data_IF_159625190410
#
_entry.id   IF_159625190410
#
_cell.length_a   1.000
_cell.length_b   1.000
_cell.length_c   1.000
_cell.angle_alpha   90.00
_cell.angle_beta   90.00
_cell.angle_gamma   90.00
#
_symmetry.space_group_name_H-M   'P 1'
#
loop_
_entity.id
_entity.type
_entity.pdbx_description
1 polymer ?
#
# COMPACT_ATOMS: atom_id res chain seq x y z
N UNK A 1 -30.21 27.09 41.23
CA UNK A 1 -30.38 26.14 40.25
C UNK A 1 -30.68 26.72 38.50
N UNK A 2 -29.27 27.77 37.17
CA UNK A 2 -29.31 28.58 36.83
C UNK A 2 -30.19 27.16 35.76
N UNK A 3 -31.63 27.94 34.61
CA UNK A 3 -32.21 27.45 33.87
C UNK A 3 -31.25 26.78 33.05
N UNK A 4 -31.19 25.92 31.97
CA UNK A 4 -30.85 25.86 30.59
C UNK A 4 -31.56 26.75 29.94
N UNK A 5 -31.13 27.63 29.73
CA UNK A 5 -31.14 28.75 28.24
C UNK A 5 -31.22 28.21 26.90
N UNK A 6 -32.49 27.90 26.61
CA UNK A 6 -32.80 27.76 25.28
C UNK A 6 -31.91 27.88 24.03
N UNK A 7 -31.80 27.32 23.30
CA UNK A 7 -31.27 27.68 21.48
C UNK A 7 -32.31 28.66 20.89
N UNK A 8 -31.95 29.44 20.27
CA UNK A 8 -32.84 30.47 19.21
C UNK A 8 -32.57 30.24 18.18
N UNK A 9 -33.62 29.91 17.28
CA UNK A 9 -33.33 29.49 15.88
C UNK A 9 -32.30 30.94 15.10
N UNK A 10 -32.20 32.27 15.27
CA UNK A 10 -31.51 32.83 15.52
C UNK A 10 -29.82 32.84 15.45
N UNK A 11 -29.78 31.89 16.60
CA UNK A 11 -28.74 31.65 17.59
C UNK A 11 -27.75 30.80 16.35
N UNK A 12 -28.86 29.33 16.16
CA UNK A 12 -28.57 28.29 14.96
C UNK A 12 -28.17 28.90 14.28
N UNK A 13 -28.47 29.84 13.02
CA UNK A 13 -28.35 30.46 12.23
C UNK A 13 -27.14 31.68 12.39
N UNK A 14 -26.66 32.36 13.25
CA UNK A 14 -25.75 32.99 13.60
C UNK A 14 -24.19 32.05 13.55
N UNK A 15 -24.59 30.89 14.06
CA UNK A 15 -23.37 29.02 14.15
C UNK A 15 -23.60 29.42 12.89
N UNK A 16 -24.31 28.74 11.50
CA UNK A 16 -24.17 28.56 10.58
C UNK A 16 -23.47 29.38 9.74
N UNK A 17 -23.86 30.98 9.82
CA UNK A 17 -23.00 32.09 9.16
C UNK A 17 -21.64 32.17 9.71
N UNK A 18 -21.43 32.35 10.92
CA UNK A 18 -20.01 32.52 11.28
C UNK A 18 -19.53 31.31 12.05
N UNK A 19 -19.77 29.90 12.18
CA UNK A 19 -18.38 28.82 12.17
C UNK A 19 -17.56 28.81 11.34
N UNK A 20 -16.29 28.67 11.19
CA UNK A 20 -15.08 28.97 10.39
C UNK A 20 -14.82 30.59 9.86
N UNK A 21 -15.50 31.44 10.08
CA UNK A 21 -15.25 32.47 9.64
C UNK A 21 -14.63 33.49 11.04
N UNK A 22 -15.01 33.12 12.06
CA UNK A 22 -14.87 33.44 13.54
C UNK A 22 -14.45 32.43 14.51
N UNK A 23 -13.11 33.11 15.59
CA UNK A 23 -13.04 32.02 16.58
C UNK A 23 -14.20 31.40 17.66
N UNK A 24 -14.24 30.41 18.01
CA UNK A 24 -15.22 29.83 18.70
C UNK A 24 -15.78 30.82 19.86
N UNK A 25 -14.33 31.44 20.61
CA UNK A 25 -14.59 31.99 21.67
C UNK A 25 -15.06 34.08 21.42
N UNK A 26 -14.63 33.92 20.00
CA UNK A 26 -15.63 35.14 19.73
C UNK A 26 -16.64 34.77 19.43
N UNK A 27 -17.47 33.88 19.05
CA UNK A 27 -18.95 33.57 18.84
C UNK A 27 -19.44 33.20 20.09
N UNK A 28 -18.92 32.87 21.30
CA UNK A 28 -19.27 32.29 22.51
C UNK A 28 -19.40 34.14 23.19
N UNK A 29 -18.42 34.49 23.20
CA UNK A 29 -18.60 35.80 23.92
C UNK A 29 -20.02 36.75 23.16
N UNK A 30 -19.76 36.78 21.54
CA UNK A 30 -20.91 37.59 21.00
C UNK A 30 -22.40 36.88 21.60
N UNK A 31 -22.65 35.63 21.74
CA UNK A 31 -24.14 34.92 22.03
C UNK A 31 -23.90 34.83 23.69
N UNK A 32 -22.94 35.28 24.11
CA UNK A 32 -23.31 35.21 25.53
C UNK A 32 -23.31 33.86 26.44
N UNK A 33 -22.73 32.74 26.01
CA UNK A 33 -22.96 31.50 25.59
C UNK A 33 -21.58 31.16 26.39
N UNK A 34 -20.87 29.65 27.08
CA UNK A 34 -19.72 29.36 27.14
C UNK A 34 -19.31 28.73 25.99
N UNK A 35 -18.19 28.44 25.86
CA UNK A 35 -17.50 27.92 25.01
C UNK A 35 -17.77 26.13 24.93
N UNK A 36 -17.97 25.51 25.82
CA UNK A 36 -18.57 24.01 25.90
C UNK A 36 -19.79 24.13 25.22
N UNK A 37 -20.81 25.02 25.63
CA UNK A 37 -22.56 24.88 25.01
C UNK A 37 -22.00 25.46 23.64
N UNK A 38 -21.32 26.02 23.04
CA UNK A 38 -21.29 26.42 21.48
C UNK A 38 -20.56 25.22 20.91
N UNK A 39 -19.78 24.24 20.84
CA UNK A 39 -19.44 23.30 20.80
C UNK A 39 -20.22 22.38 20.30
N UNK A 40 -21.14 22.05 22.07
CA UNK A 40 -22.09 20.89 21.94
C UNK A 40 -23.14 20.93 21.09
N UNK A 41 -23.38 22.59 20.45
CA UNK A 41 -24.79 22.88 19.34
C UNK A 41 -23.85 22.82 18.28
N UNK A 42 -22.86 23.46 18.30
CA UNK A 42 -22.18 22.99 16.38
C UNK A 42 -22.40 21.76 16.26
N UNK A 43 -22.37 20.86 17.29
CA UNK A 43 -22.22 19.27 16.78
C UNK A 43 -23.47 18.98 17.02
N UNK A 44 -24.19 19.16 17.61
CA UNK A 44 -25.52 18.62 17.57
C UNK A 44 -26.67 19.56 16.00
N UNK A 45 -25.82 20.56 15.47
CA UNK A 45 -26.33 21.27 13.72
C UNK A 45 -25.71 20.28 13.07
N UNK A 46 -24.43 19.59 13.53
CA UNK A 46 -24.15 19.32 12.47
C UNK A 46 -22.99 20.06 11.55
N UNK A 47 -23.08 21.10 11.73
CA UNK A 47 -22.27 22.21 11.75
C UNK A 47 -20.94 22.07 11.83
N UNK A 48 -20.12 21.57 12.91
CA UNK A 48 -18.88 20.99 13.33
C UNK A 48 -17.83 20.84 12.54
N UNK A 49 -18.10 20.63 11.38
CA UNK A 49 -16.51 20.09 10.02
C UNK A 49 -16.37 21.81 10.02
N UNK A 50 -15.51 22.59 11.25
CA UNK A 50 -15.18 23.54 11.16
C UNK A 50 -14.01 23.24 10.08
N UNK A 51 -13.54 22.46 9.51
CA UNK A 51 -12.12 22.13 8.82
C UNK A 51 -12.82 22.30 7.33
N UNK A 52 -13.66 21.97 6.74
CA UNK A 52 -14.33 22.23 5.67
C UNK A 52 -14.59 23.52 5.47
N UNK A 53 -15.40 24.62 6.19
CA UNK A 53 -15.66 25.89 6.18
C UNK A 53 -14.23 26.69 6.42
N UNK A 54 -13.11 26.41 6.15
CA UNK A 54 -11.82 27.26 6.51
C UNK A 54 -11.29 26.96 4.81
N UNK A 55 -11.99 26.42 3.88
CA UNK A 55 -11.56 26.57 2.77
C UNK A 55 -10.14 25.25 2.23
N UNK A 56 -10.12 24.55 4.14
CA UNK A 56 -8.81 23.69 4.07
C UNK A 56 -9.41 22.35 4.52
N UNK A 57 -8.62 21.11 3.85
CA UNK A 57 -9.02 19.95 4.36
C UNK A 57 -7.90 19.44 4.76
N UNK A 58 -7.73 18.62 5.67
CA UNK A 58 -6.52 17.36 6.60
C UNK A 58 -5.66 16.51 4.92
N UNK A 59 -4.75 16.28 5.05
CA UNK A 59 -4.44 15.02 4.31
C UNK A 59 -5.22 13.72 4.15
N UNK A 60 -5.47 13.46 5.02
CA UNK A 60 -6.57 12.36 5.48
C UNK A 60 -7.76 12.20 4.92
N UNK A 61 -7.93 13.73 5.16
CA UNK A 61 -9.96 13.67 4.52
C UNK A 61 -9.84 14.00 2.89
N UNK A 62 -9.11 14.19 2.19
CA UNK A 62 -8.67 14.64 1.21
C UNK A 62 -7.88 12.72 0.33
N UNK A 63 -7.63 12.21 1.23
CA UNK A 63 -7.47 10.67 1.20
C UNK A 63 -8.76 10.18 1.10
N UNK A 64 -10.17 10.68 1.90
CA UNK A 64 -10.67 9.85 2.03
C UNK A 64 -11.70 10.32 0.97
N UNK A 65 -11.78 11.51 0.82
CA UNK A 65 -13.10 11.85 -0.52
C UNK A 65 -12.20 11.65 -2.17
N UNK A 66 -10.86 11.23 -2.51
CA UNK A 66 -10.52 10.66 -2.99
C UNK A 66 -10.40 8.76 -3.43
N UNK A 67 -10.78 8.33 -2.47
CA UNK A 67 -10.63 6.99 -2.20
C UNK A 67 -9.09 6.43 -2.46
N UNK A 68 -7.99 7.48 -1.93
CA UNK A 68 -6.98 6.54 -1.67
C UNK A 68 -5.68 6.38 -0.38
N UNK A 69 -4.59 5.98 -0.48
CA UNK A 69 -3.90 5.80 0.67
C UNK A 69 -4.00 7.45 1.45
N UNK A 70 -3.39 7.30 2.57
CA UNK A 70 -3.07 8.52 2.91
C UNK A 70 -2.08 8.94 2.87
N UNK A 71 -0.99 7.65 2.95
CA UNK A 71 0.48 7.96 2.53
C UNK A 71 0.75 8.86 0.74
N UNK A 72 -0.15 8.11 0.14
CA UNK A 72 -0.14 8.73 -1.45
C UNK A 72 -0.03 10.72 -1.22
N UNK A 73 -1.67 10.64 -0.38
CA UNK A 73 -1.36 12.49 -0.40
C UNK A 73 0.11 13.04 0.36
N UNK A 74 0.44 12.55 1.35
CA UNK A 74 1.78 12.78 2.08
C UNK A 74 3.02 12.70 1.00
N UNK A 75 2.74 11.93 0.41
CA UNK A 75 4.05 11.86 -0.93
C UNK A 75 3.80 13.12 -1.51
N UNK A 76 2.63 13.37 -2.13
CA UNK A 76 2.26 14.64 -2.72
C UNK A 76 2.51 15.87 -2.19
N UNK A 77 2.62 15.80 -0.75
CA UNK A 77 3.34 17.12 -0.24
C UNK A 77 4.52 16.94 -0.53
N UNK A 78 5.25 16.49 0.10
CA UNK A 78 6.78 15.81 -0.22
C UNK A 78 7.27 15.56 -0.94
N UNK A 79 6.87 15.40 -1.97
CA UNK A 79 7.85 15.33 -3.25
C UNK A 79 7.46 15.72 -4.65
N UNK A 80 5.79 15.86 -4.88
CA UNK A 80 5.11 16.16 -5.85
C UNK A 80 5.00 17.94 -5.78
N UNK A 81 5.19 18.72 -4.43
CA UNK A 81 4.80 20.01 -4.45
C UNK A 81 3.57 20.30 -4.31
N UNK A 82 2.82 19.85 -3.90
CA UNK A 82 1.28 19.82 -3.35
C UNK A 82 1.08 20.76 -1.91
N UNK A 83 0.85 22.60 -2.08
CA UNK A 83 0.73 23.01 -0.87
C UNK A 83 0.12 22.97 0.40
N UNK A 84 1.06 22.48 1.36
CA UNK A 84 0.01 22.66 2.81
C UNK A 84 0.67 23.11 3.77
N UNK A 85 -0.51 23.83 4.53
CA UNK A 85 0.46 24.58 5.83
C UNK A 85 0.19 23.29 6.78
N UNK A 86 1.51 23.21 7.59
CA UNK A 86 1.29 22.12 8.59
C UNK A 86 1.39 22.84 10.27
N UNK A 87 0.43 22.41 10.91
CA UNK A 87 0.30 22.64 12.18
C UNK A 87 0.14 21.51 13.33
N UNK A 88 0.91 22.15 14.20
CA UNK A 88 1.11 20.96 15.24
C UNK A 88 -0.01 21.65 16.24
N UNK A 89 -0.90 20.49 16.89
CA UNK A 89 -1.55 20.59 18.05
C UNK A 89 -1.55 20.30 19.16
N UNK A 90 -1.96 20.70 20.42
CA UNK A 90 -1.78 20.07 21.68
C UNK A 90 -1.12 18.85 21.70
N UNK A 91 -1.38 17.48 21.03
CA UNK A 91 -0.72 16.66 21.25
C UNK A 91 0.36 16.46 19.87
N UNK A 92 1.59 15.85 19.99
CA UNK A 92 2.45 15.54 18.96
C UNK A 92 2.43 15.48 17.54
N UNK A 93 1.23 15.22 17.41
CA UNK A 93 0.58 15.35 16.05
C UNK A 93 0.73 16.55 14.98
N UNK A 94 1.48 16.22 14.18
CA UNK A 94 1.38 17.70 12.51
C UNK A 94 0.79 17.26 11.71
N UNK A 95 -0.39 18.27 11.71
CA UNK A 95 -1.61 17.92 10.78
C UNK A 95 -0.80 18.89 9.43
N UNK A 96 -1.30 18.34 8.17
CA UNK A 96 -1.50 19.04 7.02
C UNK A 96 -2.43 19.76 6.50
N UNK A 97 -2.75 20.95 6.38
CA UNK A 97 -3.78 21.09 5.99
C UNK A 97 -3.91 22.06 4.28
N UNK A 98 -4.89 21.40 3.37
CA UNK A 98 -4.45 21.61 2.26
C UNK A 98 -5.83 22.72 1.83
N UNK A 99 -5.16 23.44 0.79
CA UNK A 99 -6.52 24.09 0.49
C UNK A 99 -6.84 23.49 -1.12
N UNK A 100 -8.34 23.61 -1.09
CA UNK A 100 -9.03 22.93 -2.45
C UNK A 100 -8.25 23.60 -3.39
N UNK A 101 -8.30 24.90 -3.55
CA UNK A 101 -8.04 25.82 -4.89
C UNK A 101 -6.39 25.17 -5.02
N UNK A 102 -5.78 25.17 -4.03
CA UNK A 102 -4.27 24.76 -4.03
C UNK A 102 -4.48 23.26 -4.51
N UNK A 103 -5.44 22.19 -4.39
CA UNK A 103 -5.49 21.28 -4.48
C UNK A 103 -5.74 21.03 -6.13
N UNK A 104 -6.42 22.03 -6.83
CA UNK A 104 -6.95 21.66 -7.84
C UNK A 104 -5.85 22.18 -9.10
N UNK A 105 -5.61 23.45 -8.57
CA UNK A 105 -4.29 23.49 -9.79
C UNK A 105 -2.94 22.80 -9.69
N UNK A 106 -3.02 21.70 -8.60
CA UNK A 106 -1.48 20.98 -8.21
C UNK A 106 -2.24 19.47 -9.33
N UNK A 107 -3.48 19.34 -9.19
CA UNK A 107 -3.86 18.31 -9.86
C UNK A 107 -4.00 18.39 -11.62
N UNK A 108 -4.68 19.45 -12.20
CA UNK A 108 -4.14 20.12 -13.06
C UNK A 108 -2.81 20.01 -13.74
N UNK A 109 -1.74 20.20 -13.34
CA UNK A 109 -0.60 19.76 -13.16
C UNK A 109 -0.48 18.52 -13.33
N UNK A 110 -0.38 17.48 -12.51
CA UNK A 110 -0.33 16.11 -12.12
C UNK A 110 -1.44 15.49 -12.70
N UNK A 111 -2.02 15.34 -13.84
CA UNK A 111 -3.49 14.81 -14.37
C UNK A 111 -3.33 13.05 -14.18
N UNK A 112 -1.82 12.89 -14.80
CA UNK A 112 -1.42 11.23 -14.51
C UNK A 112 -1.51 10.27 -13.49
N UNK A 113 -1.33 11.48 -12.52
CA UNK A 113 -0.92 10.55 -11.16
C UNK A 113 -2.40 10.37 -10.12
N UNK A 114 -3.55 10.82 -10.50
CA UNK A 114 -4.91 10.56 -9.94
C UNK A 114 -6.12 10.24 -11.11
N UNK A 115 -6.79 9.12 -10.49
CA UNK A 115 -7.50 8.45 -11.47
C UNK A 115 -8.50 9.23 -10.96
N UNK A 116 -9.32 10.02 -11.71
CA UNK A 116 -10.58 10.64 -11.59
C UNK A 116 -12.15 10.27 -11.77
N UNK A 117 -11.64 9.03 -12.78
CA UNK A 117 -13.18 8.39 -12.36
C UNK A 117 -13.45 7.80 -11.18
N UNK A 118 -12.97 7.41 -10.09
CA UNK A 118 -13.06 6.84 -9.21
C UNK A 118 -13.42 7.54 -7.97
N UNK A 119 -13.07 8.89 -7.79
CA UNK A 119 -14.16 10.12 -7.16
C UNK A 119 -15.73 10.50 -7.22
N UNK A 120 -16.18 10.65 -6.40
CA UNK A 120 -17.59 10.77 -7.11
C UNK A 120 -17.26 12.21 -7.16
N UNK A 121 -18.87 12.99 -7.32
CA UNK A 121 -18.99 14.29 -8.30
C UNK A 121 -19.17 15.12 -6.85
N UNK A 122 -18.82 16.27 -6.82
CA UNK A 122 -19.27 17.31 -5.53
C UNK A 122 -18.45 16.92 -4.24
N UNK A 123 -17.91 16.27 -3.89
CA UNK A 123 -17.11 15.67 -2.88
C UNK A 123 -16.07 17.00 -2.55
N UNK A 124 -15.55 17.54 -3.81
CA UNK A 124 -14.58 18.65 -3.75
C UNK A 124 -15.07 20.01 -3.73
N UNK A 125 -15.78 20.50 -3.90
CA UNK A 125 -16.71 21.81 -3.84
C UNK A 125 -15.87 23.21 -3.77
N UNK A 126 -15.26 23.85 -4.88
CA UNK A 126 -15.70 24.05 -6.09
C UNK A 126 -15.19 22.96 -7.07
N UNK A 127 -15.72 22.39 -7.67
CA UNK A 127 -15.18 21.38 -8.97
C UNK A 127 -14.53 22.13 -10.19
N UNK A 128 -13.71 22.27 -10.75
CA UNK A 128 -13.66 23.20 -12.03
C UNK A 128 -13.58 22.07 -12.98
N UNK A 129 -14.11 22.86 -14.14
CA UNK A 129 -14.68 22.49 -15.50
C UNK A 129 -14.14 21.50 -16.34
N UNK A 130 -12.35 21.15 -16.12
CA UNK A 130 -11.68 20.11 -16.57
C UNK A 130 -11.82 19.19 -15.97
N UNK A 131 -12.49 18.80 -14.74
CA UNK A 131 -12.17 17.64 -13.87
C UNK A 131 -13.61 16.64 -14.63
N UNK A 132 -14.36 17.36 -14.92
CA UNK A 132 -15.35 16.51 -15.87
C UNK A 132 -14.81 15.81 -17.41
N UNK A 133 -13.67 16.64 -17.86
CA UNK A 133 -13.47 16.40 -19.11
C UNK A 133 -12.78 14.82 -18.76
N UNK A 134 -11.77 15.25 -18.01
CA UNK A 134 -10.48 14.14 -17.27
C UNK A 134 -11.51 12.96 -16.93
N UNK A 135 -12.40 12.56 -16.34
CA UNK A 135 -13.09 11.77 -15.90
C UNK A 135 -13.35 11.12 -17.24
N UNK A 136 -14.04 11.73 -18.03
CA UNK A 136 -14.61 11.38 -19.45
C UNK A 136 -13.24 10.13 -20.15
N UNK A 137 -12.13 10.87 -20.28
CA UNK A 137 -10.64 10.62 -20.63
C UNK A 137 -11.00 9.39 -19.61
N UNK A 138 -10.10 9.45 -18.24
CA UNK A 138 -9.69 8.48 -17.55
C UNK A 138 -10.95 6.89 -17.59
N UNK A 139 -12.39 7.58 -17.45
CA UNK A 139 -12.91 6.10 -17.54
C UNK A 139 -12.79 4.88 -18.84
N UNK A 140 -12.54 6.16 -19.67
CA UNK A 140 -12.47 5.60 -21.76
C UNK A 140 -10.46 4.73 -21.39
N UNK A 141 -9.80 5.56 -20.55
CA UNK A 141 -8.34 4.40 -20.15
C UNK A 141 -8.47 3.66 -19.46
N UNK A 142 -9.21 3.75 -18.66
CA UNK A 142 -9.30 2.66 -17.55
C UNK A 142 -8.91 1.39 -18.24
N UNK A 143 -7.59 0.69 -17.65
CA UNK A 143 -7.48 -0.87 -18.60
C UNK A 143 -8.35 -1.30 -18.40
N UNK A 144 -8.68 -2.07 -19.07
CA UNK A 144 -9.56 -3.18 -19.62
C UNK A 144 -8.88 -4.49 -18.98
N UNK A 145 -7.34 -4.25 -18.93
CA UNK A 145 -6.44 -5.38 -18.41
C UNK A 145 -6.58 -6.19 -17.03
N UNK A 146 -7.04 -4.88 -15.98
CA UNK A 146 -7.05 -4.85 -14.59
C UNK A 146 -7.63 -6.86 -14.23
N UNK A 147 -8.42 -7.01 -14.92
CA UNK A 147 -9.34 -8.04 -14.36
C UNK A 147 -9.86 -8.96 -15.48
N UNK A 148 -9.19 -9.02 -16.34
CA UNK A 148 -9.12 -9.99 -17.65
C UNK A 148 -8.78 -11.85 -17.45
N UNK A 149 -9.60 -12.24 -17.28
CA UNK A 149 -9.45 -14.09 -16.43
C UNK A 149 -8.45 -15.06 -17.73
N UNK A 150 -7.70 -15.53 -16.78
CA UNK A 150 -6.52 -16.58 -17.86
C UNK A 150 -7.83 -17.43 -18.37
N UNK A 151 -7.71 -16.80 -19.71
CA UNK A 151 -8.60 -18.31 -21.34
C UNK A 151 -7.62 -19.75 -20.82
N UNK A 152 -8.40 -20.37 -20.65
CA UNK A 152 -7.19 -22.10 -20.85
C UNK A 152 -6.34 -21.96 -22.25
N UNK A 153 -6.75 -21.47 -23.56
CA UNK A 153 -6.19 -21.03 -24.78
C UNK A 153 -4.84 -20.46 -24.42
N UNK A 154 -4.89 -19.22 -23.23
CA UNK A 154 -3.94 -18.80 -23.09
C UNK A 154 -2.84 -18.95 -22.24
N UNK A 155 -3.26 -20.07 -21.54
CA UNK A 155 -2.76 -20.96 -20.52
C UNK A 155 -1.79 -21.83 -21.19
N UNK A 156 -2.21 -22.56 -21.78
CA UNK A 156 -1.70 -23.59 -22.70
C UNK A 156 -0.57 -22.80 -23.59
N UNK A 157 -0.93 -21.43 -24.07
CA UNK A 157 -0.05 -21.06 -24.84
C UNK A 157 1.39 -20.60 -23.79
N UNK A 158 0.92 -19.92 -22.36
CA UNK A 158 1.78 -20.13 -21.75
C UNK A 158 2.73 -21.11 -21.04
N UNK A 159 2.27 -22.14 -20.88
CA UNK A 159 2.79 -23.57 -20.85
C UNK A 159 3.92 -23.82 -21.89
N UNK A 160 3.26 -23.21 -23.19
CA UNK A 160 3.90 -23.93 -24.33
C UNK A 160 5.58 -22.92 -24.23
N UNK A 161 5.13 -21.66 -24.31
CA UNK A 161 6.50 -20.61 -24.28
C UNK A 161 7.25 -21.13 -23.08
N UNK A 162 6.51 -21.45 -22.33
CA UNK A 162 7.59 -21.83 -20.83
C UNK A 162 8.26 -23.07 -20.86
N UNK A 163 7.84 -24.22 -21.35
CA UNK A 163 8.60 -25.16 -21.81
C UNK A 163 9.36 -24.64 -23.09
N UNK A 164 9.72 -24.31 -23.82
CA UNK A 164 10.09 -23.55 -24.75
C UNK A 164 11.48 -22.80 -24.11
N UNK A 165 11.48 -22.48 -23.22
CA UNK A 165 12.84 -21.73 -22.44
C UNK A 165 12.87 -20.13 -22.37
N UNK A 166 11.43 -19.73 -22.75
CA UNK A 166 11.62 -18.29 -23.22
C UNK A 166 11.65 -17.47 -21.92
N UNK A 167 12.17 -16.34 -21.71
CA UNK A 167 12.05 -15.49 -20.34
C UNK A 167 10.90 -15.08 -20.38
N UNK A 168 10.52 -14.42 -18.77
CA UNK A 168 9.53 -13.73 -18.76
C UNK A 168 9.01 -12.75 -19.65
N UNK A 169 10.11 -12.10 -19.81
CA UNK A 169 9.94 -10.60 -20.51
C UNK A 169 8.97 -10.68 -22.10
N UNK A 170 9.63 -11.46 -22.77
CA UNK A 170 9.02 -12.34 -23.92
C UNK A 170 7.76 -12.72 -24.08
N UNK A 171 7.55 -13.31 -23.22
CA UNK A 171 6.20 -14.25 -22.64
C UNK A 171 5.40 -13.22 -22.11
N UNK A 172 5.71 -12.20 -21.40
CA UNK A 172 4.72 -10.68 -21.38
C UNK A 172 4.15 -9.79 -22.48
N UNK A 173 5.39 -9.33 -23.60
CA UNK A 173 5.06 -9.02 -24.91
C UNK A 173 4.51 -10.27 -25.74
N UNK A 174 4.47 -10.98 -25.82
CA UNK A 174 3.69 -12.68 -26.27
C UNK A 174 2.42 -12.27 -26.31
N UNK A 175 2.44 -12.64 -24.89
CA UNK A 175 0.98 -12.23 -24.03
C UNK A 175 0.30 -11.02 -24.09
N UNK A 176 0.86 -9.99 -23.86
CA UNK A 176 0.23 -8.91 -24.19
C UNK A 176 -0.30 -8.16 -21.94
N UNK A 177 0.16 -9.21 -21.58
CA UNK A 177 0.28 -9.30 -20.07
C UNK A 177 1.40 -8.96 -19.58
N UNK A 178 1.02 -8.60 -18.08
CA UNK A 178 2.58 -7.80 -17.40
C UNK A 178 3.38 -9.45 -16.83
N UNK A 179 4.42 -9.30 -16.34
CA UNK A 179 5.10 -9.99 -16.45
C UNK A 179 5.39 -10.24 -14.51
N UNK A 180 4.43 -9.54 -14.18
CA UNK A 180 4.42 -9.76 -12.67
C UNK A 180 2.79 -10.74 -12.73
N UNK A 181 1.94 -10.57 -13.70
CA UNK A 181 0.80 -11.56 -13.98
C UNK A 181 1.28 -12.65 -14.67
N UNK A 182 2.14 -12.98 -15.77
CA UNK A 182 2.88 -14.35 -15.73
C UNK A 182 3.39 -15.08 -14.94
N UNK A 183 4.17 -14.14 -13.95
CA UNK A 183 5.03 -15.14 -12.57
C UNK A 183 4.13 -15.41 -11.80
N UNK A 184 2.83 -14.52 -11.31
CA UNK A 184 1.87 -15.25 -10.44
C UNK A 184 1.37 -16.44 -10.94
N UNK A 185 0.85 -16.40 -12.53
CA UNK A 185 0.10 -17.52 -13.27
C UNK A 185 1.07 -18.75 -13.05
N UNK A 186 2.64 -18.73 -13.78
CA UNK A 186 3.15 -19.96 -13.42
C UNK A 186 3.12 -20.35 -11.95
N UNK A 187 3.14 -19.66 -11.23
CA UNK A 187 3.42 -20.06 -9.29
C UNK A 187 2.05 -20.60 -9.54
N UNK A 188 1.03 -20.54 -9.82
CA UNK A 188 -0.24 -20.93 -9.68
C UNK A 188 -0.57 -22.84 -10.54
N UNK A 189 0.80 -22.22 -11.64
CA UNK A 189 0.11 -23.72 -12.58
C UNK A 189 1.39 -24.89 -11.95
N UNK A 190 2.15 -24.35 -11.43
CA UNK A 190 3.37 -25.08 -10.28
C UNK A 190 2.59 -25.45 -9.40
N UNK A 191 2.13 -24.62 -8.43
CA UNK A 191 1.08 -25.59 -7.15
C UNK A 191 0.04 -26.51 -7.63
N UNK A 192 -0.68 -26.27 -8.90
CA UNK A 192 -1.60 -27.01 -9.44
C UNK A 192 -0.72 -28.35 -10.09
N UNK A 193 0.58 -28.53 -10.09
CA UNK A 193 1.28 -29.68 -10.79
C UNK A 193 1.09 -29.88 -12.26
N UNK A 194 0.84 -28.59 -13.10
CA UNK A 194 1.15 -28.47 -14.10
C UNK A 194 1.93 -28.31 -14.98
N UNK A 195 2.11 -27.89 -14.35
CA UNK A 195 4.44 -27.15 -14.49
C UNK A 195 5.48 -27.97 -13.70
N UNK A 196 6.18 -27.96 -13.72
CA UNK A 196 7.21 -28.61 -12.93
C UNK A 196 8.03 -27.51 -11.96
N UNK A 197 8.35 -27.80 -10.91
CA UNK A 197 8.87 -26.83 -9.82
C UNK A 197 10.30 -26.47 -10.63
N UNK A 198 11.30 -25.35 -10.48
CA UNK A 198 12.69 -25.33 -10.49
C UNK A 198 13.38 -25.83 -9.51
N UNK A 199 12.76 -26.30 -8.24
CA UNK A 199 13.38 -26.71 -7.59
C UNK A 199 12.69 -28.38 -7.15
N UNK A 200 13.07 -29.25 -7.52
CA UNK A 200 12.88 -30.80 -7.08
C UNK A 200 12.93 -30.62 -5.09
N UNK A 201 11.67 -30.06 -4.45
CA UNK A 201 11.55 -30.32 -3.37
C UNK A 201 12.06 -31.54 -2.63
N UNK A 202 12.93 -32.38 -2.76
CA UNK A 202 13.07 -33.98 -2.35
C UNK A 202 13.14 -33.62 -0.77
N UNK A 203 11.98 -34.07 0.09
CA UNK A 203 12.37 -33.84 1.16
C UNK A 203 13.95 -34.59 1.53
N UNK A 204 14.44 -34.54 2.86
CA UNK A 204 15.56 -35.38 3.41
C UNK A 204 15.38 -36.64 4.01
N UNK A 205 16.14 -37.57 3.51
CA UNK A 205 15.79 -38.94 3.81
C UNK A 205 17.19 -39.42 4.90
N UNK A 206 16.08 -40.13 5.72
CA UNK A 206 17.46 -40.13 7.38
C UNK A 206 18.70 -40.65 6.75
N UNK A 207 18.75 -41.57 5.27
CA UNK A 207 19.96 -41.79 5.28
C UNK A 207 20.98 -40.62 4.48
N UNK A 208 20.10 -40.25 3.90
CA UNK A 208 20.98 -38.89 3.22
C UNK A 208 21.37 -37.97 4.37
N UNK A 209 20.88 -37.75 5.57
CA UNK A 209 21.55 -37.17 6.48
C UNK A 209 22.52 -37.67 7.06
N UNK A 210 23.05 -39.07 7.06
CA UNK A 210 23.52 -39.67 7.92
C UNK A 210 24.54 -40.23 6.98
N UNK A 211 24.71 -39.95 6.30
CA UNK A 211 25.36 -39.81 5.02
C UNK A 211 26.32 -38.48 4.49
N UNK A 212 25.48 -37.13 4.82
CA UNK A 212 25.73 -36.00 4.93
C UNK A 212 26.64 -35.61 6.14
N UNK A 213 26.40 -36.04 7.69
CA UNK A 213 27.42 -35.91 8.34
C UNK A 213 29.05 -37.07 8.57
N UNK A 214 28.12 -37.95 7.61
CA UNK A 214 29.51 -38.73 7.84
C UNK A 214 30.70 -38.64 6.63
N UNK A 215 30.43 -37.96 5.38
CA UNK A 215 31.39 -37.40 4.69
C UNK A 215 31.77 -35.72 5.36
N UNK A 216 31.06 -35.42 6.36
CA UNK A 216 31.75 -33.82 6.67
C UNK A 216 32.42 -34.72 8.23
N UNK A 217 32.48 -35.67 8.53
CA UNK A 217 33.54 -36.09 9.83
C UNK A 217 34.32 -36.68 8.93
N UNK A 218 34.45 -36.48 7.34
CA UNK A 218 35.74 -36.89 6.69
C UNK A 218 36.49 -35.51 5.96
N UNK A 219 35.48 -34.24 6.65
CA UNK A 219 36.47 -33.65 6.04
C UNK A 219 36.31 -33.03 4.32
N UNK A 220 35.50 -33.33 4.19
CA UNK A 220 35.07 -33.09 2.73
C UNK A 220 34.27 -31.70 2.83
N UNK A 221 34.35 -30.87 1.40
CA UNK A 221 33.86 -29.63 1.00
C UNK A 221 32.29 -29.55 0.63
N UNK A 222 31.37 -28.44 1.04
CA UNK A 222 29.68 -28.55 1.01
C UNK A 222 29.74 -29.02 -0.86
N UNK A 223 30.49 -28.41 -1.61
CA UNK A 223 30.83 -28.86 -3.17
C UNK A 223 30.85 -30.07 -3.35
N UNK A 224 31.95 -30.94 -2.38
CA UNK A 224 31.83 -32.28 -3.02
C UNK A 224 30.56 -33.16 -1.92
N UNK A 225 30.34 -33.25 -1.26
CA UNK A 225 29.07 -33.19 -0.05
C UNK A 225 27.83 -33.06 -1.00
N UNK A 226 27.79 -32.45 -1.34
CA UNK A 226 26.34 -31.75 -2.85
C UNK A 226 26.52 -32.64 -3.91
N UNK A 227 27.59 -33.15 -4.51
CA UNK A 227 28.21 -34.03 -5.37
C UNK A 227 27.40 -35.35 -5.26
N UNK A 228 28.10 -35.80 -4.07
CA UNK A 228 28.02 -37.20 -3.52
C UNK A 228 26.09 -37.51 -3.18
N UNK A 229 25.35 -36.23 -3.19
CA UNK A 229 24.27 -36.28 -2.75
C UNK A 229 22.95 -36.10 -3.48
N UNK A 230 23.67 -35.87 -4.76
CA UNK A 230 23.19 -35.49 -5.85
C UNK A 230 22.26 -34.19 -5.56
N UNK A 231 23.06 -33.45 -4.56
CA UNK A 231 21.89 -32.30 -4.40
C UNK A 231 22.59 -31.15 -4.97
N UNK A 232 22.21 -29.76 -4.72
CA UNK A 232 22.80 -28.88 -4.95
C UNK A 232 23.61 -28.41 -3.70
N UNK A 233 24.67 -27.70 -3.61
CA UNK A 233 25.38 -27.03 -2.43
C UNK A 233 24.53 -26.23 -1.99
N UNK A 234 23.55 -25.63 -1.62
CA UNK A 234 22.52 -24.49 -1.72
C UNK A 234 21.78 -25.29 -1.08
N UNK A 235 21.34 -26.62 -1.18
CA UNK A 235 20.33 -27.08 -0.19
C UNK A 235 21.56 -28.22 0.91
N UNK A 236 22.77 -28.76 0.68
CA UNK A 236 23.49 -28.80 1.91
C UNK A 236 23.43 -27.77 2.96
N UNK A 237 23.74 -26.48 2.05
CA UNK A 237 23.96 -25.54 3.46
C UNK A 237 22.84 -24.84 3.95
N UNK A 238 21.54 -25.07 3.37
CA UNK A 238 20.58 -24.73 3.73
C UNK A 238 19.97 -25.51 4.93
N UNK A 239 20.09 -27.11 4.40
CA UNK A 239 20.03 -28.19 5.15
C UNK A 239 21.12 -28.01 6.91
N UNK A 240 22.05 -27.32 6.65
CA UNK A 240 22.89 -27.57 8.08
C UNK A 240 22.30 -26.31 9.04
N UNK A 241 21.80 -25.01 7.95
CA UNK A 241 20.91 -24.14 9.20
C UNK A 241 19.91 -24.24 9.53
N UNK A 242 19.23 -25.39 8.78
CA UNK A 242 17.96 -25.52 9.18
C UNK A 242 18.32 -26.66 11.13
N UNK A 243 19.07 -27.36 10.74
CA UNK A 243 19.55 -28.44 11.61
C UNK A 243 20.04 -27.74 12.97
N UNK A 244 20.86 -26.55 12.78
CA UNK A 244 21.33 -25.77 13.90
C UNK A 244 20.73 -25.20 14.46
N UNK A 245 19.60 -24.89 13.88
CA UNK A 245 18.23 -24.05 14.21
C UNK A 245 17.50 -24.70 15.27
N UNK A 246 17.45 -26.26 15.09
CA UNK A 246 17.00 -26.92 16.05
C UNK A 246 17.97 -27.39 16.94
N UNK A 247 19.19 -27.08 16.87
CA UNK A 247 20.23 -27.98 17.95
C UNK A 247 20.33 -29.27 17.62
N UNK A 248 19.98 -29.66 16.23
CA UNK A 248 20.60 -31.07 15.95
C UNK A 248 21.64 -31.12 15.54
N UNK A 249 22.65 -30.12 15.21
CA UNK A 249 23.99 -30.10 14.79
C UNK A 249 24.79 -28.58 15.22
N UNK A 250 25.82 -29.23 15.99
CA UNK A 250 26.77 -28.46 16.29
C UNK A 250 27.74 -27.41 15.69
N UNK A 251 27.58 -27.69 14.42
CA UNK A 251 28.25 -27.10 13.06
C UNK A 251 29.61 -27.72 12.79
N UNK A 252 30.32 -26.79 11.63
CA UNK A 252 31.10 -27.69 11.06
C UNK A 252 32.35 -27.15 11.95
N UNK A 253 33.44 -27.92 12.15
CA UNK A 253 34.51 -27.89 12.83
C UNK A 253 35.71 -27.96 11.64
N UNK A 254 36.10 -26.54 12.13
CA UNK A 254 37.31 -25.88 10.72
C UNK A 254 38.81 -26.80 11.43
N UNK A 255 39.39 -27.34 10.21
CA UNK A 255 40.39 -28.16 10.02
C UNK A 255 41.45 -27.45 11.40
N UNK A 256 42.47 -27.89 12.19
CA UNK A 256 43.11 -27.58 12.84
C UNK A 256 43.93 -27.89 11.72
N UNK A 257 44.62 -26.94 11.25
CA UNK A 257 45.62 -27.02 10.69
C UNK A 257 46.80 -27.58 11.10
N UNK A 258 47.72 -28.94 11.48
CA UNK A 258 48.57 -29.54 11.69
C UNK A 258 49.56 -28.87 10.55
N UNK A 259 50.13 -27.99 10.87
CA UNK A 259 51.10 -27.58 10.59
C UNK A 259 52.02 -27.80 11.23
N UNK A 260 53.55 -28.80 10.60
CA UNK A 260 54.32 -28.77 11.44
C UNK A 260 54.27 -30.57 12.24
#
# INVERSE_FOLDING_TARGET
MAGRRLWTKEEDLYLEDNVGKLRLQTIAKRLGRTLAAVESRILFLGIGHTKIMSGRITANELAIALGIDSHAVKRWIKSHGLKAVTKATRAEAKFHLISIDDFWKWAEANKEKINFSRIETDILAPEPEWVEVQRKIDTAEIPKKHRKPWNEKETQRLMELFNQGRCLEEIAQLLNRTEKGIQRKISRLKEQRLLPYDKILLPWKKKELQLMLELENQGLEDSEIAIELGRTEKQVSWKRLHLRSKGLYDGYKKRVNSVS
#
